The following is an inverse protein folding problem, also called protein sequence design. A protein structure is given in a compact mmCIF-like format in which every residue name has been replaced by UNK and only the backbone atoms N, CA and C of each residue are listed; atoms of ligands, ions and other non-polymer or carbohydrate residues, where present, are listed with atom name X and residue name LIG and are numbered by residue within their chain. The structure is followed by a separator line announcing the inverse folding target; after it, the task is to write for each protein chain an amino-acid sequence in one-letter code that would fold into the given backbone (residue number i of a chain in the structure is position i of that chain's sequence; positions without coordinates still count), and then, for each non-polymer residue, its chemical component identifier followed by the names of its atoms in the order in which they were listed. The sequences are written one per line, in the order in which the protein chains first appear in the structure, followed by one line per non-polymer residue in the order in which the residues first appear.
data_IF_370071383355
#
_entry.id   IF_370071383355
#
_cell.length_a   1.000
_cell.length_b   1.000
_cell.length_c   1.000
_cell.angle_alpha   90.00
_cell.angle_beta   90.00
_cell.angle_gamma   90.00
#
_symmetry.space_group_name_H-M   'P 1'
#
loop_
_entity.id
_entity.type
_entity.pdbx_description
1 polymer ?
#
# COMPACT_ATOMS: atom_id res chain seq x y z
N UNK A 1 6.44 -18.75 -30.13
CA UNK A 1 7.50 -18.79 -29.50
C UNK A 1 7.15 -19.56 -28.71
N UNK A 2 8.00 -20.55 -27.58
CA UNK A 2 7.66 -21.55 -26.63
C UNK A 2 7.11 -20.49 -24.90
N UNK A 3 5.84 -20.58 -24.56
CA UNK A 3 5.17 -20.45 -23.45
C UNK A 3 6.46 -20.60 -22.59
N UNK A 4 7.27 -21.10 -22.46
CA UNK A 4 8.55 -21.31 -21.71
C UNK A 4 9.58 -20.32 -21.74
N UNK A 5 9.75 -19.87 -22.41
CA UNK A 5 10.73 -18.97 -22.62
C UNK A 5 10.26 -17.29 -22.29
N UNK A 6 9.14 -16.94 -22.59
CA UNK A 6 8.65 -15.61 -22.28
C UNK A 6 7.95 -15.86 -20.40
N UNK A 7 7.87 -17.16 -19.94
CA UNK A 7 7.99 -17.01 -18.25
C UNK A 7 9.44 -16.78 -17.92
N UNK A 8 10.23 -17.30 -18.49
CA UNK A 8 11.59 -17.16 -17.57
C UNK A 8 12.32 -15.59 -18.11
N UNK A 9 12.00 -14.86 -18.98
CA UNK A 9 12.28 -13.84 -19.13
C UNK A 9 10.53 -12.52 -18.32
N UNK A 10 9.62 -13.22 -17.65
CA UNK A 10 9.08 -12.44 -16.80
C UNK A 10 8.90 -12.51 -15.46
N UNK A 11 9.35 -13.54 -15.02
CA UNK A 11 9.72 -14.10 -13.87
C UNK A 11 10.73 -12.85 -13.14
N UNK A 12 11.87 -13.15 -13.58
CA UNK A 12 13.13 -12.09 -13.30
C UNK A 12 12.71 -10.72 -13.36
N UNK A 13 11.50 -10.12 -14.29
CA UNK A 13 11.20 -8.54 -14.68
C UNK A 13 10.02 -8.68 -13.56
N UNK A 14 9.24 -9.08 -12.71
CA UNK A 14 8.21 -8.99 -11.81
C UNK A 14 9.30 -8.76 -10.37
N UNK A 15 10.26 -10.04 -10.08
CA UNK A 15 11.09 -10.01 -9.28
C UNK A 15 12.08 -8.50 -8.79
N UNK A 16 12.44 -8.05 -10.53
CA UNK A 16 13.05 -6.90 -10.23
C UNK A 16 12.45 -5.58 -9.93
N UNK A 17 10.52 -5.67 -11.18
CA UNK A 17 9.86 -4.73 -10.69
C UNK A 17 9.54 -4.57 -8.65
N UNK A 18 9.64 -5.66 -8.03
CA UNK A 18 9.19 -5.76 -6.77
C UNK A 18 10.46 -4.62 -6.04
N UNK A 19 11.80 -5.21 -6.47
CA UNK A 19 12.78 -5.11 -5.64
C UNK A 19 12.73 -4.01 -5.90
N UNK A 20 13.03 -3.35 -7.10
CA UNK A 20 13.20 -1.65 -7.17
C UNK A 20 12.03 -1.33 -6.48
N UNK A 21 10.57 -1.79 -6.37
CA UNK A 21 9.30 -1.25 -5.76
C UNK A 21 9.82 -0.96 -4.50
N UNK A 22 10.45 -1.62 -3.47
CA UNK A 22 10.95 -1.93 -1.95
C UNK A 22 12.27 -1.30 -1.82
N UNK A 23 13.22 -0.89 -2.89
CA UNK A 23 14.09 0.58 -2.60
C UNK A 23 13.40 1.57 -3.13
N UNK A 24 12.48 1.31 -4.07
CA UNK A 24 12.16 2.95 -4.26
C UNK A 24 11.25 3.54 -2.64
N UNK A 25 10.82 2.70 -2.20
CA UNK A 25 9.73 2.71 -0.52
C UNK A 25 10.81 3.07 0.42
N UNK A 26 11.91 2.47 0.60
CA UNK A 26 13.31 2.71 1.52
C UNK A 26 13.47 4.18 1.22
N UNK A 27 13.70 4.48 -0.07
CA UNK A 27 14.78 5.81 -0.30
C UNK A 27 12.93 7.22 0.14
N UNK A 28 11.70 6.55 -0.17
CA UNK A 28 11.04 7.34 0.13
C UNK A 28 10.95 7.79 1.63
N UNK A 29 10.90 6.66 2.68
CA UNK A 29 10.85 6.54 3.91
C UNK A 29 12.09 7.16 4.43
N UNK A 30 13.20 7.59 3.67
CA UNK A 30 14.52 8.66 4.12
C UNK A 30 14.04 9.54 3.74
N UNK A 31 13.72 10.01 2.80
CA UNK A 31 13.47 11.16 2.31
C UNK A 31 12.07 12.03 3.60
N UNK A 32 11.62 11.36 3.72
CA UNK A 32 10.44 11.84 5.63
C UNK A 32 11.17 11.75 6.28
N UNK A 33 11.98 10.98 6.64
CA UNK A 33 12.96 11.22 8.09
C UNK A 33 14.26 12.11 8.35
N UNK A 34 14.46 12.78 7.15
CA UNK A 34 15.37 13.77 6.38
C UNK A 34 14.57 15.39 6.95
N UNK A 35 13.45 15.27 6.81
CA UNK A 35 12.75 16.60 7.06
C UNK A 35 11.09 16.79 7.55
N UNK A 36 11.82 16.31 9.29
CA UNK A 36 10.81 16.41 10.00
C UNK A 36 9.56 17.62 10.31
N UNK A 37 10.47 18.79 10.08
CA UNK A 37 9.78 19.75 10.18
C UNK A 37 8.97 20.10 8.59
N UNK A 38 9.15 19.38 7.68
CA UNK A 38 8.47 19.39 6.63
C UNK A 38 8.21 20.64 5.80
N UNK A 39 9.57 21.32 5.85
CA UNK A 39 9.21 22.88 4.91
C UNK A 39 10.27 23.06 3.81
N UNK A 40 10.33 21.56 3.38
CA UNK A 40 11.46 21.67 2.11
C UNK A 40 10.77 20.61 0.99
N UNK A 41 11.12 21.20 -0.21
CA UNK A 41 11.13 20.35 -1.23
C UNK A 41 11.60 19.00 -1.30
N UNK A 42 12.59 18.25 -0.25
CA UNK A 42 12.31 17.27 0.15
C UNK A 42 10.91 16.42 0.31
N UNK A 43 10.38 17.35 1.22
CA UNK A 43 9.04 16.22 1.25
C UNK A 43 7.84 16.25 -0.03
N UNK A 44 7.86 16.85 -1.26
CA UNK A 44 7.14 16.88 -2.46
C UNK A 44 7.78 15.12 -2.93
N UNK A 45 9.30 15.25 -2.72
CA UNK A 45 10.16 14.39 -3.64
C UNK A 45 9.75 12.72 -2.89
N UNK A 46 9.69 12.79 -1.45
CA UNK A 46 8.96 11.73 -0.64
C UNK A 46 7.77 11.19 -1.44
N UNK A 47 6.71 12.33 -1.29
CA UNK A 47 5.44 12.13 -1.65
C UNK A 47 5.37 11.03 -3.14
N UNK A 48 6.02 11.67 -4.10
CA UNK A 48 6.36 10.79 -5.24
C UNK A 48 6.81 9.92 -5.65
N UNK A 49 7.67 9.59 -4.86
CA UNK A 49 8.64 8.09 -4.18
C UNK A 49 7.46 7.23 -3.76
N UNK A 50 6.93 7.77 -2.94
CA UNK A 50 5.55 6.28 -2.68
C UNK A 50 4.55 6.39 -3.17
N UNK A 51 4.32 7.52 -3.98
CA UNK A 51 2.74 6.70 -5.30
C UNK A 51 3.65 6.53 -6.28
N UNK A 52 5.02 6.53 -6.54
CA UNK A 52 5.99 5.31 -7.61
C UNK A 52 5.82 3.90 -6.64
N UNK A 53 6.44 4.08 -5.77
CA UNK A 53 6.51 2.05 -4.42
C UNK A 53 5.37 1.55 -4.92
N UNK A 54 4.42 2.08 -4.58
CA UNK A 54 2.90 1.20 -3.79
C UNK A 54 2.60 0.52 -5.43
N UNK A 55 2.52 0.96 -6.49
CA UNK A 55 2.23 0.13 -7.51
C UNK A 55 3.40 -0.52 -7.87
N UNK A 56 4.66 -0.43 -8.16
CA UNK A 56 5.67 -1.76 -8.15
C UNK A 56 5.51 -2.46 -7.19
N UNK A 57 5.33 -2.17 -5.81
CA UNK A 57 5.29 -3.68 -5.14
C UNK A 57 4.14 -4.26 -5.07
N UNK A 58 2.94 -4.17 -5.38
CA UNK A 58 1.64 -4.76 -5.99
C UNK A 58 2.23 -5.31 -6.94
N UNK A 59 2.18 -4.65 -7.96
CA UNK A 59 2.26 -5.47 -9.44
C UNK A 59 3.46 -6.37 -9.52
N UNK A 60 4.98 -6.32 -9.14
CA UNK A 60 5.47 -7.21 -8.75
C UNK A 60 4.91 -8.36 -7.72
N UNK A 61 4.72 -8.01 -6.78
CA UNK A 61 4.38 -8.98 -5.97
C UNK A 61 3.19 -10.19 -6.47
N UNK A 62 2.35 -9.30 -7.29
CA UNK A 62 1.11 -10.08 -7.75
C UNK A 62 1.96 -10.94 -9.07
N UNK A 63 3.03 -10.70 -9.76
CA UNK A 63 2.87 -11.61 -10.84
C UNK A 63 4.60 -12.45 -9.84
N UNK A 64 5.16 -11.96 -9.14
CA UNK A 64 5.79 -13.34 -8.39
C UNK A 64 5.36 -14.06 -7.93
N UNK A 65 4.08 -13.94 -7.10
CA UNK A 65 3.07 -15.01 -6.36
C UNK A 65 2.21 -15.61 -8.00
N UNK A 66 1.88 -14.54 -8.79
CA UNK A 66 0.84 -15.84 -9.77
C UNK A 66 1.26 -16.17 -11.06
N UNK A 67 2.75 -16.28 -10.81
CA UNK A 67 3.22 -17.21 -11.79
C UNK A 67 2.95 -18.79 -11.80
N UNK A 68 1.82 -19.01 -12.61
CA UNK A 68 1.04 -20.73 -12.37
C UNK A 68 -0.15 -20.60 -11.89
N UNK A 69 -0.56 -19.74 -11.18
CA UNK A 69 -2.17 -19.72 -10.99
C UNK A 69 -3.07 -18.71 -11.85
N UNK A 70 -3.90 -19.58 -12.75
CA UNK A 70 -4.83 -18.71 -12.84
C UNK A 70 -5.11 -17.62 -12.01
N UNK A 71 -5.97 -16.19 -12.93
CA UNK A 71 -6.48 -14.98 -12.09
C UNK A 71 -7.20 -15.27 -11.27
N UNK A 72 -7.27 -15.87 -10.28
CA UNK A 72 -8.46 -16.36 -9.46
C UNK A 72 -8.02 -16.75 -7.73
N UNK A 73 -7.04 -17.13 -7.77
CA UNK A 73 -6.55 -17.69 -6.03
C UNK A 73 -7.06 -16.69 -5.08
N UNK A 74 -7.94 -16.91 -4.03
CA UNK A 74 -8.51 -16.03 -2.89
C UNK A 74 -7.10 -15.62 -2.33
N UNK A 75 -6.41 -16.25 -2.02
CA UNK A 75 -5.22 -16.07 -1.45
C UNK A 75 -3.92 -15.13 -1.64
N UNK A 76 -4.04 -15.09 -3.18
CA UNK A 76 -3.55 -13.72 -3.69
C UNK A 76 -3.98 -12.70 -3.32
N UNK A 77 -5.33 -12.60 -3.31
CA UNK A 77 -6.03 -11.16 -3.35
C UNK A 77 -6.01 -10.80 -1.64
N UNK A 78 -5.67 -11.79 -0.75
CA UNK A 78 -6.01 -11.45 0.59
C UNK A 78 -4.46 -11.40 1.19
N UNK A 79 -3.00 -11.48 0.67
CA UNK A 79 -1.56 -11.20 0.72
C UNK A 79 -1.89 -9.87 -0.06
N UNK A 80 -2.17 -9.37 -0.85
CA UNK A 80 -2.53 -8.14 -1.67
C UNK A 80 -3.27 -7.08 -0.82
N UNK A 81 -4.61 -7.47 -0.41
CA UNK A 81 -5.19 -6.66 1.06
C UNK A 81 -3.77 -6.64 1.90
N UNK A 82 -3.37 -7.52 2.74
CA UNK A 82 -2.22 -7.31 3.63
C UNK A 82 -1.37 -6.73 3.48
N UNK A 83 -0.94 -6.22 2.37
CA UNK A 83 0.60 -5.30 2.01
C UNK A 83 -0.34 -3.88 1.93
N UNK A 84 -1.37 -3.45 1.98
CA UNK A 84 -2.32 -2.58 1.50
C UNK A 84 -2.42 -1.76 2.84
N UNK A 85 -3.03 -2.70 3.78
CA UNK A 85 -2.88 -2.46 4.90
C UNK A 85 -1.37 -2.05 5.97
N UNK A 86 -0.61 -2.75 5.02
CA UNK A 86 0.72 -2.37 6.03
C UNK A 86 0.99 -0.85 5.48
N UNK A 87 0.68 -0.69 4.31
CA UNK A 87 0.87 0.69 3.58
C UNK A 87 0.40 1.83 4.54
N UNK A 88 -1.33 1.46 4.41
CA UNK A 88 -2.02 1.78 5.40
C UNK A 88 -1.63 2.27 7.02
N UNK A 89 -1.47 1.67 7.45
CA UNK A 89 -0.50 1.78 8.66
C UNK A 89 0.57 3.05 8.73
N UNK A 90 1.91 2.37 7.80
CA UNK A 90 3.07 3.25 7.43
C UNK A 90 2.21 4.61 7.21
N UNK A 91 1.32 4.87 6.28
CA UNK A 91 0.87 6.44 6.30
C UNK A 91 0.35 7.19 7.64
N UNK A 92 -0.27 6.10 8.20
CA UNK A 92 -0.88 6.85 9.74
C UNK A 92 0.36 7.16 10.55
N UNK A 93 1.73 6.50 10.16
CA UNK A 93 2.89 6.72 11.31
C UNK A 93 3.37 7.63 10.61
N UNK A 94 3.57 7.72 9.85
CA UNK A 94 4.44 8.73 8.93
C UNK A 94 3.44 10.52 8.93
N UNK A 95 2.23 10.16 9.13
CA UNK A 95 1.38 11.37 9.16
C UNK A 95 1.75 11.96 7.54
N UNK A 96 1.22 11.00 6.50
CA UNK A 96 1.05 11.56 5.32
C UNK A 96 0.11 10.54 4.24
N UNK A 97 -1.24 11.62 4.01
CA UNK A 97 -2.57 10.67 2.94
C UNK A 97 -1.81 10.62 1.68
N UNK A 98 -0.78 10.54 1.36
CA UNK A 98 -0.13 10.00 -0.31
C UNK A 98 0.03 8.85 0.37
N UNK A 99 0.42 7.88 1.26
CA UNK A 99 0.68 6.37 0.92
C UNK A 99 -0.84 5.94 1.01
N UNK A 100 -2.47 5.71 1.09
CA UNK A 100 -3.10 5.53 1.53
C UNK A 100 -3.46 5.94 -0.08
N UNK A 101 -3.71 7.31 -0.79
CA UNK A 101 -4.08 7.65 -2.15
C UNK A 101 -3.29 6.80 -3.12
N UNK A 102 -1.72 6.26 -3.12
CA UNK A 102 -0.92 5.53 -3.69
C UNK A 102 -1.37 4.07 -3.84
N UNK A 103 -2.22 3.74 -3.04
CA UNK A 103 -2.50 2.61 -2.67
C UNK A 103 -3.85 2.01 -3.17
N UNK A 104 -4.94 2.86 -3.27
CA UNK A 104 -6.08 2.84 -3.13
C UNK A 104 -7.02 2.71 -4.09
N UNK A 105 -6.20 2.98 -4.98
CA UNK A 105 -6.86 1.91 -6.47
C UNK A 105 -6.42 0.32 -6.76
N UNK A 106 -5.60 0.28 -6.22
CA UNK A 106 -4.85 -1.25 -6.20
C UNK A 106 -5.97 -2.12 -5.03
N UNK A 107 -6.09 -1.69 -3.59
CA UNK A 107 -7.06 -2.17 -2.80
C UNK A 107 -8.69 -1.94 -3.05
N UNK A 108 -8.98 -1.00 -3.99
CA UNK A 108 -10.42 -1.23 -4.07
C UNK A 108 -10.18 -2.90 -5.41
N UNK A 109 -9.68 -2.57 -6.68
CA UNK A 109 -9.54 -3.92 -7.31
C UNK A 109 -9.43 -5.16 -6.50
N UNK A 110 -8.69 -5.27 -5.45
CA UNK A 110 -8.05 -6.34 -4.44
C UNK A 110 -9.97 -6.66 -4.01
N UNK A 111 -10.30 -5.59 -3.32
CA UNK A 111 -11.40 -5.82 -2.49
C UNK A 111 -12.39 -6.42 -3.48
N UNK A 112 -12.40 -5.87 -4.28
CA UNK A 112 -13.58 -6.11 -6.02
C UNK A 112 -13.70 -7.74 -5.96
N UNK A 113 -12.43 -8.26 -6.52
CA UNK A 113 -11.83 -8.90 -6.47
C UNK A 113 -12.22 -10.15 -5.49
N UNK A 114 -11.91 -9.95 -3.91
CA UNK A 114 -12.71 -10.78 -2.83
C UNK A 114 -14.21 -11.20 -3.04
N UNK A 115 -14.71 -9.82 -2.93
CA UNK A 115 -16.09 -10.14 -3.37
C UNK A 115 -16.91 -10.33 -4.27
N UNK A 116 -15.78 -10.64 -5.68
CA UNK A 116 -16.26 -11.53 -7.04
C UNK A 116 -15.91 -13.07 -6.36
N UNK A 117 -15.26 -13.56 -4.98
CA UNK A 117 -15.09 -14.84 -4.89
C UNK A 117 -16.26 -15.75 -3.77
N UNK A 118 -17.04 -14.11 -3.46
CA UNK A 118 -18.58 -14.84 -2.69
C UNK A 118 -19.78 -14.84 -3.33
N UNK A 119 -19.53 -14.44 -4.61
CA UNK A 119 -21.08 -14.36 -5.95
C UNK A 119 -20.92 -12.84 -6.60
N UNK A 120 -22.14 -13.31 -7.44
CA UNK A 120 -22.14 -12.46 -8.64
C UNK A 120 -23.43 -11.20 -8.01
N UNK A 121 -23.97 -11.49 -7.04
CA UNK A 121 -24.87 -10.39 -7.01
C UNK A 121 -24.42 -8.80 -7.16
N UNK A 122 -25.02 -8.30 -7.56
CA UNK A 122 -25.14 -6.34 -7.64
C UNK A 122 -24.70 -5.98 -6.57
N UNK A 123 -24.91 -6.12 -5.30
CA UNK A 123 -24.54 -5.95 -4.17
C UNK A 123 -22.87 -6.50 -4.01
N UNK A 124 -22.46 -7.81 -4.35
CA UNK A 124 -21.19 -8.31 -4.48
C UNK A 124 -20.63 -7.94 -5.31
N UNK A 125 -20.59 -7.34 -6.38
CA UNK A 125 -19.94 -6.86 -7.31
C UNK A 125 -19.94 -5.43 -7.48
N UNK A 126 -20.44 -5.33 -7.23
CA UNK A 126 -20.36 -3.10 -7.06
C UNK A 126 -20.31 -2.88 -5.45
N UNK A 127 -22.11 -2.73 -4.81
CA UNK A 127 -22.21 -1.95 -3.90
C UNK A 127 -21.64 -2.17 -2.80
N UNK A 128 -21.12 -3.41 -2.42
CA UNK A 128 -19.83 -4.01 -1.33
C UNK A 128 -18.99 -3.22 -1.12
N UNK A 129 -17.74 -3.61 -2.35
CA UNK A 129 -16.32 -2.86 -2.65
C UNK A 129 -16.34 -1.63 -2.32
N UNK A 130 -17.11 -0.80 -3.36
CA UNK A 130 -17.51 0.60 -3.16
C UNK A 130 -17.49 0.90 -2.14
N UNK A 131 -18.72 0.22 -1.26
CA UNK A 131 -19.31 0.57 0.48
C UNK A 131 -18.05 0.41 1.15
N UNK A 132 -17.52 -0.17 1.31
CA UNK A 132 -16.13 -0.60 2.11
C UNK A 132 -14.95 0.03 2.26
N UNK A 133 -14.75 0.12 0.20
CA UNK A 133 -13.74 0.65 0.50
C UNK A 133 -13.85 2.61 0.49
N UNK A 134 -15.05 2.60 -0.07
CA UNK A 134 -15.66 4.33 0.36
C UNK A 134 -15.82 4.78 1.93
N UNK A 135 -16.57 3.77 2.55
CA UNK A 135 -16.43 4.06 4.32
C UNK A 135 -14.96 3.36 4.97
N UNK A 136 -14.15 2.94 4.48
CA UNK A 136 -12.70 3.28 4.67
C UNK A 136 -12.12 4.33 4.72
N UNK A 137 -11.90 4.84 3.49
CA UNK A 137 -11.41 6.20 3.19
C UNK A 137 -12.47 7.52 3.90
N UNK A 138 -13.84 7.35 4.17
CA UNK A 138 -14.18 8.38 5.12
C UNK A 138 -13.91 8.42 6.45
N UNK A 139 -13.66 7.24 7.39
CA UNK A 139 -13.54 6.96 7.99
C UNK A 139 -11.98 6.92 8.61
N UNK A 140 -10.79 6.99 7.77
CA UNK A 140 -9.58 7.40 7.78
C UNK A 140 -8.95 8.83 7.30
N UNK A 141 -10.15 9.57 6.65
CA UNK A 141 -10.02 11.32 6.27
C UNK A 141 -10.38 11.72 7.31
N UNK A 142 -11.63 11.39 8.13
CA UNK A 142 -12.27 12.20 8.97
C UNK A 142 -12.03 11.47 10.62
N UNK A 143 -11.42 10.01 10.61
CA UNK A 143 -10.75 9.65 12.23
C UNK A 143 -9.15 9.98 12.44
N UNK A 144 -8.27 10.71 11.56
CA UNK A 144 -7.20 10.71 10.95
C UNK A 144 -6.12 10.63 12.30
N UNK A 145 -6.73 11.59 13.00
CA UNK A 145 -5.90 12.25 14.13
C UNK A 145 -6.30 11.19 15.20
N UNK A 146 -7.21 10.97 15.45
CA UNK A 146 -7.77 9.83 16.61
C UNK A 146 -7.16 8.15 16.14
N UNK A 147 -7.42 8.07 14.76
CA UNK A 147 -6.72 6.76 14.77
C UNK A 147 -5.04 6.73 14.65
N UNK A 148 -4.91 7.43 14.20
CA UNK A 148 -2.84 7.78 14.76
C UNK A 148 -2.45 8.15 15.94
N UNK A 149 -3.27 8.61 17.00
CA UNK A 149 -3.50 8.43 18.31
C UNK A 149 -3.18 7.18 18.84
N UNK A 150 -4.38 6.07 18.10
CA UNK A 150 -4.46 4.57 18.72
C UNK A 150 -3.51 4.25 18.30
N UNK A 151 -2.95 4.50 17.29
CA UNK A 151 -2.05 3.43 17.04
C UNK A 151 -0.40 4.12 17.84
N UNK A 152 -0.09 5.06 17.63
CA UNK A 152 1.17 5.78 18.43
C UNK A 152 1.06 5.38 20.11
N UNK A 153 0.04 5.16 20.42
CA UNK A 153 0.09 5.28 22.01
C UNK A 153 0.56 4.29 22.70
N UNK A 154 1.02 3.41 21.92
CA UNK A 154 2.61 2.16 21.78
C UNK A 154 3.64 2.31 22.09
N UNK A 155 3.91 3.57 21.39
CA UNK A 155 5.63 3.82 20.75
C UNK A 155 5.84 4.62 21.62
N UNK A 156 7.49 4.32 22.11
CA UNK A 156 8.27 4.99 22.86
C UNK A 156 8.11 6.53 22.49
N UNK A 157 8.31 7.49 23.33
CA UNK A 157 7.98 8.47 22.94
C UNK A 157 9.33 9.63 23.20
N UNK A 158 10.37 8.44 23.19
CA UNK A 158 11.75 9.25 22.92
C UNK A 158 12.77 8.60 21.97
N UNK A 159 13.93 9.15 21.77
CA UNK A 159 14.36 8.54 20.83
C UNK A 159 14.52 8.43 19.34
N UNK A 160 15.38 7.94 18.10
CA UNK A 160 15.08 8.03 16.99
C UNK A 160 13.60 7.32 16.43
N UNK A 161 13.26 6.97 17.29
CA UNK A 161 11.62 6.40 16.59
C UNK A 161 10.64 7.81 16.47
N UNK A 162 11.13 8.60 18.03
CA UNK A 162 10.33 9.97 18.14
C UNK A 162 10.72 10.78 17.16
N UNK A 163 11.83 11.19 16.32
CA UNK A 163 12.13 11.57 15.00
C UNK A 163 11.06 11.27 13.96
N UNK A 164 10.92 10.48 13.43
CA UNK A 164 10.55 9.76 12.50
C UNK A 164 8.64 9.30 13.03
N UNK A 165 8.36 9.26 13.93
CA UNK A 165 7.39 9.87 14.25
C UNK A 165 6.98 10.53 15.39
N UNK A 166 7.07 12.32 14.87
CA UNK A 166 6.55 13.24 15.89
C UNK A 166 5.31 12.86 16.68
N UNK A 167 5.01 13.27 18.11
CA UNK A 167 3.96 13.56 18.81
C UNK A 167 3.00 14.70 17.89
N UNK A 168 1.61 14.51 18.12
CA UNK A 168 1.03 15.77 17.60
C UNK A 168 1.17 16.99 19.24
N UNK A 169 1.03 17.40 19.17
CA UNK A 169 0.57 18.76 19.89
C UNK A 169 -0.79 18.90 20.56
#
# INVERSE_FOLDING_TARGET
MPIAIVAMIFFPAFGTLLATGIATLLVAIWFDARDPDRATRMSDNGFWLHVTAAPQIVYGLRGVLGEGSELGSVSIHLVLVGVLIGFTLLSLALNRRALIISGLITFGVSIWNLFQAFGDSFFLRFAGPLLLVGGLVVLLGAGWKTSRKLLLAGFPKQGVMARIFPPEA
#
